data_IF_839952171458
#
_entry.id   IF_839952171458
#
_cell.length_a   1.000
_cell.length_b   1.000
_cell.length_c   1.000
_cell.angle_alpha   90.00
_cell.angle_beta   90.00
_cell.angle_gamma   90.00
#
_symmetry.space_group_name_H-M   'P 1'
#
loop_
_entity.id
_entity.type
_entity.pdbx_description
1 polymer ?
#
# COMPACT_ATOMS: atom_id res chain seq x y z
N UNK A 1 -5.24 12.96 -12.07
CA UNK A 1 -4.26 14.00 -11.31
C UNK A 1 -4.46 13.04 -9.49
N UNK A 2 -5.73 12.86 -9.65
CA UNK A 2 -5.60 11.96 -8.29
C UNK A 2 -5.15 10.33 -8.79
N UNK A 3 -5.18 9.56 -10.22
CA UNK A 3 -5.16 8.60 -10.22
C UNK A 3 -3.94 8.08 -10.05
N UNK A 4 -2.70 9.09 -10.40
CA UNK A 4 -1.40 8.96 -10.02
C UNK A 4 -1.12 8.27 -8.22
N UNK A 5 -1.59 9.45 -7.72
CA UNK A 5 -1.80 9.13 -6.51
C UNK A 5 -1.87 8.03 -5.78
N UNK A 6 -2.78 7.19 -6.48
CA UNK A 6 -3.57 6.05 -6.26
C UNK A 6 -2.54 4.92 -6.57
N UNK A 7 -1.88 5.20 -7.93
CA UNK A 7 -0.96 4.24 -8.28
C UNK A 7 0.69 4.27 -7.57
N UNK A 8 1.18 5.54 -6.84
CA UNK A 8 1.99 5.74 -6.15
C UNK A 8 1.79 5.13 -4.71
N UNK A 9 0.54 4.96 -4.42
CA UNK A 9 0.32 4.80 -3.02
C UNK A 9 -0.01 3.13 -3.03
N UNK A 10 -0.16 2.93 -3.99
CA UNK A 10 -0.71 1.13 -4.22
C UNK A 10 0.99 0.14 -4.29
N UNK A 11 1.73 0.83 -4.78
CA UNK A 11 2.97 0.59 -5.08
C UNK A 11 3.52 0.28 -4.17
N UNK A 12 3.53 1.67 -3.06
CA UNK A 12 4.38 2.11 -1.77
C UNK A 12 3.89 0.93 -1.13
N UNK A 13 2.34 0.51 -0.79
CA UNK A 13 1.92 0.01 0.22
C UNK A 13 2.10 -1.71 0.34
N UNK A 14 2.40 -1.87 -1.35
CA UNK A 14 2.46 -3.20 -1.90
C UNK A 14 4.13 -3.43 -1.27
N UNK A 15 5.23 -2.50 -1.82
CA UNK A 15 6.25 -2.93 -0.95
C UNK A 15 6.33 -3.11 0.24
N UNK A 16 5.57 -2.42 1.14
CA UNK A 16 5.77 -2.02 2.72
C UNK A 16 5.39 -3.34 3.50
N UNK A 17 4.49 -4.15 2.53
CA UNK A 17 3.52 -5.20 2.21
C UNK A 17 4.44 -6.31 2.34
N UNK A 18 4.94 -6.07 1.21
CA UNK A 18 6.40 -7.48 1.17
C UNK A 18 7.28 -7.52 2.35
N UNK A 19 7.84 -6.26 2.26
CA UNK A 19 8.92 -6.10 3.65
C UNK A 19 8.01 -6.77 4.80
N UNK A 20 6.92 -6.57 5.28
CA UNK A 20 6.45 -7.06 6.36
C UNK A 20 6.20 -8.23 6.35
N UNK A 21 5.39 -8.55 5.60
CA UNK A 21 5.32 -10.43 4.99
C UNK A 21 6.56 -11.24 5.03
N UNK A 22 7.46 -10.69 4.54
CA UNK A 22 9.32 -11.15 5.12
C UNK A 22 9.40 -10.79 6.25
N UNK A 23 9.87 -10.13 7.05
CA UNK A 23 10.04 -10.10 8.29
C UNK A 23 9.05 -10.99 9.40
N UNK A 24 7.99 -10.98 9.06
CA UNK A 24 7.05 -12.14 9.60
C UNK A 24 7.31 -13.44 9.77
N UNK A 25 7.68 -13.88 8.76
CA UNK A 25 7.97 -15.42 8.18
C UNK A 25 9.62 -15.43 8.24
N UNK A 26 10.12 -14.48 7.99
CA UNK A 26 11.99 -14.64 8.15
C UNK A 26 12.31 -14.14 9.26
N UNK A 27 13.35 -14.09 9.68
CA UNK A 27 14.54 -13.58 10.41
C UNK A 27 15.12 -12.10 10.03
N UNK A 28 14.38 -11.41 9.13
CA UNK A 28 14.70 -10.21 8.69
C UNK A 28 14.52 -8.98 10.34
N UNK A 29 15.77 -8.84 10.07
CA UNK A 29 15.57 -7.76 11.53
C UNK A 29 15.87 -6.52 11.26
N UNK A 30 14.38 -5.65 11.43
CA UNK A 30 13.60 -4.49 10.39
C UNK A 30 14.09 -3.61 11.67
N UNK A 31 14.50 -3.46 12.65
CA UNK A 31 14.69 -2.66 13.74
C UNK A 31 13.32 -2.14 14.00
N UNK A 32 12.09 -2.79 13.98
CA UNK A 32 10.78 -2.22 13.82
C UNK A 32 10.20 -3.60 14.14
N UNK A 33 8.94 -3.49 14.71
CA UNK A 33 8.04 -4.66 14.61
C UNK A 33 7.59 -4.95 13.16
N UNK A 34 7.65 -6.07 12.13
CA UNK A 34 7.41 -6.82 11.22
C UNK A 34 5.78 -6.48 11.06
N UNK A 35 5.21 -6.65 11.88
CA UNK A 35 3.48 -6.80 11.93
C UNK A 35 3.29 -5.30 11.74
N UNK A 36 4.15 -4.51 12.25
CA UNK A 36 3.47 -2.63 11.61
C UNK A 36 3.58 -2.53 10.34
N UNK A 37 4.49 -2.82 9.36
CA UNK A 37 4.91 -2.94 8.29
C UNK A 37 3.51 -3.70 7.32
N UNK A 38 3.37 -4.55 7.59
CA UNK A 38 2.41 -5.75 7.12
C UNK A 38 1.15 -4.98 7.46
N UNK A 39 0.95 -4.34 8.43
CA UNK A 39 -0.48 -3.89 8.88
C UNK A 39 -0.73 -2.51 8.07
N UNK A 40 0.55 -1.94 7.92
CA UNK A 40 0.43 -0.71 6.99
C UNK A 40 0.20 -0.28 5.78
N UNK A 41 1.24 -1.14 5.16
CA UNK A 41 1.19 -1.74 3.49
C UNK A 41 0.27 -2.18 3.59
N UNK A 42 -0.39 -3.24 4.04
CA UNK A 42 -2.42 -3.83 3.47
C UNK A 42 -3.42 -2.49 3.66
N UNK A 43 -3.10 -1.67 4.65
CA UNK A 43 -4.08 -0.68 4.85
C UNK A 43 -3.77 0.44 3.50
N UNK A 44 -2.25 0.66 3.12
CA UNK A 44 -2.03 1.86 2.12
C UNK A 44 -2.69 0.89 0.76
N UNK A 45 -1.74 -0.13 0.66
CA UNK A 45 -2.83 -1.18 -0.82
C UNK A 45 -3.86 -1.11 -1.19
N UNK A 46 -4.49 -1.76 0.01
CA UNK A 46 -6.05 -0.83 -0.20
C UNK A 46 -6.78 0.40 -0.26
N UNK A 47 -6.37 0.65 0.09
CA UNK A 47 -6.35 2.31 -0.22
C UNK A 47 -6.22 2.69 -1.61
N UNK A 48 -5.26 2.51 -2.13
CA UNK A 48 -4.42 2.97 -3.01
C UNK A 48 -5.47 2.16 -4.07
N UNK A 49 -5.64 0.70 -4.37
CA UNK A 49 -6.59 0.23 -4.87
C UNK A 49 -7.67 0.79 -5.36
N UNK A 50 -8.19 1.69 -3.81
CA UNK A 50 -9.39 1.80 -4.22
C UNK A 50 -10.31 3.13 -4.47
N UNK A 51 -8.84 4.15 -4.75
CA UNK A 51 -8.54 5.37 -5.89
C UNK A 51 -8.11 5.05 -7.07
N UNK A 52 -7.46 4.07 -7.61
CA UNK A 52 -7.06 3.95 -8.81
C UNK A 52 -8.74 2.96 -9.32
N UNK A 53 -9.15 2.29 -8.64
CA UNK A 53 -10.50 1.89 -9.37
C UNK A 53 -11.56 2.70 -9.37
N UNK A 54 -11.57 3.79 -8.41
CA UNK A 54 -12.85 5.45 -8.66
C UNK A 54 -12.58 6.01 -9.73
N UNK A 55 -13.85 5.82 -10.88
CA UNK A 55 -13.70 6.39 -12.38
C UNK A 55 -14.58 7.70 -12.33
N UNK A 56 -15.18 8.06 -11.03
CA UNK A 56 -15.84 9.32 -11.17
C UNK A 56 -15.47 10.80 -10.53
N UNK A 57 -13.39 10.46 -10.65
CA UNK A 57 -12.88 12.17 -11.33
C UNK A 57 -13.07 12.76 -12.85
N UNK A 58 -13.78 11.84 -13.38
CA UNK A 58 -13.79 12.45 -15.14
C UNK A 58 -14.83 12.37 -15.31
N UNK A 59 -16.24 12.28 -14.59
CA UNK A 59 -17.62 12.72 -15.16
C UNK A 59 -17.86 13.86 -14.40
N UNK A 60 -17.55 14.72 -14.26
CA UNK A 60 -17.62 16.18 -13.80
C UNK A 60 -18.32 16.84 -15.31
N UNK A 61 -19.05 16.93 -15.53
CA UNK A 61 -19.62 17.88 -17.01
C UNK A 61 -21.19 18.63 -16.45
#
# INVERSE_FOLDING_TARGET
MIKILGIVLTVAGMICLVIGVFGIFGEMNIGLSPWAFAIIGLIFFLSGIGIVKRKKDTDEV
#
